data_IF_260015200695
#
_entry.id   IF_260015200695
#
_cell.length_a   1.000
_cell.length_b   1.000
_cell.length_c   1.000
_cell.angle_alpha   90.00
_cell.angle_beta   90.00
_cell.angle_gamma   90.00
#
_symmetry.space_group_name_H-M   'P 1'
#
loop_
_entity.id
_entity.type
_entity.pdbx_description
1 polymer ?
#
# COMPACT_ATOMS: atom_id res chain seq x y z
N UNK A 1 -13.20 10.29 -16.41
CA UNK A 1 -12.62 9.03 -15.18
C UNK A 1 -13.17 7.91 -16.25
N UNK A 2 -11.72 7.30 -16.20
CA UNK A 2 -11.53 6.10 -16.56
C UNK A 2 -11.85 4.81 -15.74
N UNK A 3 -12.21 4.05 -15.48
CA UNK A 3 -11.84 2.95 -14.81
C UNK A 3 -11.68 1.51 -15.59
N UNK A 4 -10.76 0.52 -14.74
CA UNK A 4 -10.00 -0.74 -15.85
C UNK A 4 -10.58 -1.93 -14.65
N UNK A 5 -10.97 -2.74 -15.69
CA UNK A 5 -10.67 -4.03 -13.89
C UNK A 5 -9.51 -4.78 -14.15
N UNK A 6 -9.20 -5.08 -13.14
CA UNK A 6 -7.41 -5.85 -12.78
C UNK A 6 -7.50 -6.75 -11.29
N UNK A 7 -7.24 -7.34 -11.83
CA UNK A 7 -6.78 -8.65 -10.81
C UNK A 7 -4.97 -8.49 -10.21
N UNK A 8 -4.35 -7.90 -9.38
CA UNK A 8 -3.27 -7.80 -9.30
C UNK A 8 -2.68 -9.18 -8.46
N UNK A 9 -4.12 -10.43 -8.54
CA UNK A 9 -3.39 -11.57 -8.25
C UNK A 9 -2.66 -12.33 -9.39
N UNK A 10 -3.14 -11.70 -11.05
CA UNK A 10 -3.00 -12.19 -12.39
C UNK A 10 -2.03 -11.50 -13.00
N UNK A 11 -0.72 -11.60 -12.86
CA UNK A 11 0.28 -10.71 -13.82
C UNK A 11 -0.53 -10.20 -14.73
N UNK A 12 -1.09 -11.01 -15.85
CA UNK A 12 -1.20 -10.81 -17.45
C UNK A 12 -2.21 -9.88 -17.19
N UNK A 13 -3.40 -9.19 -16.20
CA UNK A 13 -4.11 -8.33 -15.99
C UNK A 13 -3.65 -7.45 -15.54
N UNK A 14 -2.64 -7.03 -14.80
CA UNK A 14 -1.37 -6.03 -14.48
C UNK A 14 -0.75 -5.41 -15.27
N UNK A 15 -0.29 -6.20 -16.64
CA UNK A 15 0.14 -6.38 -17.95
C UNK A 15 -0.65 -5.18 -18.99
N UNK A 16 -1.97 -5.63 -18.89
CA UNK A 16 -2.92 -5.18 -19.70
C UNK A 16 -3.22 -4.30 -19.13
N UNK A 17 -3.67 -3.53 -18.34
CA UNK A 17 -3.50 -2.67 -17.91
C UNK A 17 -3.00 -1.33 -17.68
N UNK A 18 -1.49 -1.51 -17.83
CA UNK A 18 -1.04 -0.65 -18.36
C UNK A 18 -0.95 -0.31 -19.59
N UNK A 19 -0.68 -1.27 -20.27
CA UNK A 19 -1.04 -0.98 -21.70
C UNK A 19 -2.28 -0.22 -22.67
N UNK A 20 -3.67 -0.87 -21.46
CA UNK A 20 -4.41 0.34 -21.55
C UNK A 20 -4.51 1.68 -21.14
N UNK A 21 -3.77 1.94 -19.86
CA UNK A 21 -3.57 3.65 -19.62
C UNK A 21 -2.86 3.83 -20.30
N UNK A 22 -1.39 3.43 -21.69
CA UNK A 22 -0.68 3.56 -22.48
C UNK A 22 -1.05 4.28 -22.90
N UNK A 23 -2.53 3.32 -23.78
CA UNK A 23 -3.24 3.86 -24.92
C UNK A 23 -4.10 4.73 -24.95
N UNK A 24 -4.56 5.30 -24.01
CA UNK A 24 -5.51 6.10 -23.53
C UNK A 24 -4.65 7.56 -23.22
N UNK A 25 -3.83 7.59 -22.42
CA UNK A 25 -3.35 8.85 -21.68
C UNK A 25 -1.77 9.19 -21.90
N UNK A 26 -0.95 7.83 -23.05
CA UNK A 26 0.45 7.72 -23.30
C UNK A 26 1.11 7.67 -22.07
N UNK A 27 1.54 8.43 -20.86
CA UNK A 27 2.38 8.86 -19.87
C UNK A 27 1.10 8.70 -18.58
N UNK A 28 1.89 8.67 -17.53
CA UNK A 28 1.17 8.77 -15.94
C UNK A 28 2.46 10.12 -15.66
N UNK A 29 1.64 10.27 -14.19
CA UNK A 29 2.35 10.80 -13.23
C UNK A 29 2.69 10.22 -11.81
N UNK A 30 1.58 9.71 -11.68
CA UNK A 30 2.04 8.80 -10.27
C UNK A 30 1.23 7.73 -10.50
N UNK A 31 1.59 6.70 -9.79
CA UNK A 31 0.41 5.55 -8.65
C UNK A 31 0.11 5.80 -7.60
N UNK A 32 -0.87 5.66 -7.38
CA UNK A 32 -1.32 5.04 -5.49
C UNK A 32 -1.86 3.66 -5.35
N UNK A 33 -0.84 2.73 -5.32
CA UNK A 33 -1.61 1.31 -4.78
C UNK A 33 -1.95 1.22 -3.37
N UNK A 34 -2.54 0.76 -3.29
CA UNK A 34 -4.05 1.04 -2.26
C UNK A 34 -4.72 -0.19 -2.39
N UNK A 35 -3.61 -1.54 -2.21
CA UNK A 35 -4.38 -2.63 -2.51
C UNK A 35 -3.71 -4.00 -1.06
N UNK A 36 -4.58 -3.89 -0.40
CA UNK A 36 -4.42 -4.76 0.07
C UNK A 36 -5.21 -6.50 0.59
N UNK A 37 -5.14 -7.65 0.97
CA UNK A 37 -5.83 -8.76 0.74
C UNK A 37 -5.05 -9.78 1.77
N UNK A 38 -6.04 -10.32 3.00
CA UNK A 38 -5.85 -11.31 3.75
C UNK A 38 -6.90 -12.44 3.77
N UNK A 39 -7.04 -13.64 4.68
CA UNK A 39 -8.43 -14.33 4.77
C UNK A 39 -8.65 -13.54 6.32
N UNK A 40 -9.72 -13.08 6.14
CA UNK A 40 -9.94 -12.52 7.38
C UNK A 40 -10.22 -13.93 9.11
N UNK A 41 -10.36 -14.82 8.53
CA UNK A 41 -10.28 -15.70 9.37
C UNK A 41 -9.11 -16.25 10.49
N UNK A 42 -7.96 -15.60 9.57
CA UNK A 42 -6.42 -15.88 10.15
C UNK A 42 -5.84 -14.42 10.29
N UNK A 43 -6.81 -13.67 10.69
CA UNK A 43 -6.25 -12.10 11.29
C UNK A 43 -7.02 -12.08 12.51
N UNK A 44 -7.19 -13.21 13.19
CA UNK A 44 -7.53 -13.20 14.94
C UNK A 44 -7.19 -14.90 15.50
N UNK A 45 -6.82 -14.60 16.59
CA UNK A 45 -6.46 -15.77 16.95
C UNK A 45 -4.35 -15.94 16.32
N UNK A 46 -3.71 -16.98 17.15
CA UNK A 46 -1.99 -17.08 16.80
C UNK A 46 -1.63 -16.60 15.85
N UNK A 47 -0.55 -16.53 15.40
CA UNK A 47 -0.03 -15.89 13.91
C UNK A 47 0.72 -17.34 13.46
N UNK A 48 0.92 -18.37 14.57
CA UNK A 48 1.40 -19.56 14.03
C UNK A 48 0.53 -20.47 13.92
N UNK A 49 -0.96 -20.24 13.61
CA UNK A 49 -2.25 -20.88 12.48
C UNK A 49 -2.13 -20.57 11.18
N UNK A 50 -1.10 -19.73 10.59
CA UNK A 50 -0.97 -18.98 9.32
C UNK A 50 -1.67 -20.21 8.72
N UNK A 51 -2.21 -20.72 7.41
CA UNK A 51 -2.05 -21.42 6.61
C UNK A 51 -1.05 -21.12 5.69
N UNK A 52 -0.39 -21.81 4.54
CA UNK A 52 0.44 -21.81 3.72
C UNK A 52 -0.07 -21.05 2.40
N UNK A 53 -1.49 -20.97 2.15
CA UNK A 53 -2.28 -20.62 1.06
C UNK A 53 -2.41 -19.37 0.99
N UNK A 54 -2.84 -18.76 2.70
CA UNK A 54 -3.36 -17.74 2.98
C UNK A 54 -1.85 -16.95 3.00
N UNK A 55 -0.81 -16.93 3.48
CA UNK A 55 0.34 -16.68 3.73
C UNK A 55 0.62 -16.51 2.35
N UNK A 56 0.99 -17.41 1.15
CA UNK A 56 1.56 -16.96 -0.34
C UNK A 56 0.46 -16.03 -0.82
N UNK A 57 -1.15 -16.09 -0.93
CA UNK A 57 -1.92 -15.00 -1.37
C UNK A 57 -1.84 -13.85 -0.95
N UNK A 58 -1.77 -13.64 0.65
CA UNK A 58 -1.56 -12.35 1.06
C UNK A 58 -0.12 -11.58 0.97
N UNK A 59 1.08 -12.13 0.72
CA UNK A 59 2.10 -11.59 0.53
C UNK A 59 1.97 -11.28 -1.07
N UNK A 60 1.37 -12.37 -1.83
CA UNK A 60 1.64 -11.75 -3.45
C UNK A 60 0.48 -10.50 -3.59
N UNK A 61 -0.63 -10.32 -3.29
CA UNK A 61 -2.01 -9.10 -3.02
C UNK A 61 -1.10 -7.72 -2.24
N UNK A 62 -0.60 -8.45 -1.05
CA UNK A 62 -0.48 -7.38 -0.48
C UNK A 62 1.06 -6.21 -0.09
N UNK A 63 1.64 -7.11 -0.88
CA UNK A 63 3.24 -6.78 -0.78
C UNK A 63 3.50 -6.74 -2.35
N UNK A 64 3.79 -8.01 -3.04
CA UNK A 64 4.34 -8.09 -4.33
C UNK A 64 3.85 -7.40 -5.40
N UNK A 65 2.40 -7.36 -5.46
CA UNK A 65 1.55 -6.64 -6.67
C UNK A 65 2.46 -5.50 -6.76
N UNK A 66 2.56 -4.40 -5.60
CA UNK A 66 3.32 -3.21 -5.71
C UNK A 66 4.65 -3.40 -6.72
N UNK A 67 5.32 -4.19 -6.16
CA UNK A 67 6.97 -4.85 -7.03
C UNK A 67 6.07 -4.52 -8.86
N UNK A 68 5.60 -5.38 -9.11
CA UNK A 68 4.81 -5.69 -10.41
C UNK A 68 3.86 -4.23 -10.75
N UNK A 69 3.04 -3.63 -9.93
CA UNK A 69 2.44 -2.61 -10.66
C UNK A 69 3.89 -1.25 -10.89
N UNK A 70 4.67 -1.40 -9.76
CA UNK A 70 6.10 -0.09 -10.17
C UNK A 70 6.63 -0.51 -11.64
N UNK A 71 6.96 -2.10 -11.49
CA UNK A 71 7.89 -2.56 -12.93
C UNK A 71 6.67 -1.84 -14.21
N UNK A 72 5.84 -2.06 -14.81
CA UNK A 72 4.96 -1.70 -15.29
C UNK A 72 4.72 -0.15 -15.65
N UNK A 73 3.84 0.09 -14.51
CA UNK A 73 4.17 1.82 -14.40
C UNK A 73 5.52 2.27 -14.77
N UNK A 74 6.46 1.96 -14.26
CA UNK A 74 8.37 3.03 -14.62
C UNK A 74 8.60 2.98 -16.35
N UNK A 75 7.57 1.92 -17.14
CA UNK A 75 7.59 1.54 -18.26
C UNK A 75 7.14 2.89 -19.09
N UNK A 76 5.82 3.69 -18.40
CA UNK A 76 5.12 4.45 -19.06
C UNK A 76 4.73 5.99 -18.50
N UNK A 77 5.36 6.34 -17.17
CA UNK A 77 5.77 6.95 -16.02
C UNK A 77 7.14 8.06 -16.35
N UNK A 78 6.31 9.17 -16.64
CA UNK A 78 7.19 10.55 -16.70
C UNK A 78 8.50 11.17 -16.01
N UNK A 79 9.52 10.98 -16.63
CA UNK A 79 10.59 11.85 -15.58
C UNK A 79 9.58 12.57 -14.60
N UNK A 80 10.71 12.03 -12.89
CA UNK A 80 10.01 12.78 -11.97
C UNK A 80 8.74 12.69 -11.16
N UNK A 81 8.40 11.14 -11.75
CA UNK A 81 7.26 10.35 -11.33
C UNK A 81 7.38 10.21 -9.88
N UNK A 82 5.70 9.50 -9.29
CA UNK A 82 6.00 9.16 -8.14
C UNK A 82 5.27 7.75 -8.08
N UNK A 83 5.31 6.97 -7.03
CA UNK A 83 4.59 5.93 -7.07
C UNK A 83 4.47 5.67 -5.23
N UNK A 84 3.22 5.67 -4.74
CA UNK A 84 3.17 5.54 -3.97
C UNK A 84 1.88 4.00 -2.65
N UNK A 85 2.34 3.47 -2.31
CA UNK A 85 1.73 2.84 -1.26
C UNK A 85 1.80 3.15 0.13
N UNK A 86 0.25 2.33 0.71
CA UNK A 86 -0.04 2.45 1.78
C UNK A 86 0.49 1.03 2.61
N UNK A 87 1.05 1.79 4.07
CA UNK A 87 1.21 0.80 4.64
C UNK A 87 0.19 0.82 6.33
N UNK A 88 0.66 -0.02 7.39
CA UNK A 88 0.76 0.24 8.64
C UNK A 88 1.53 -0.17 9.84
N UNK A 89 2.01 0.12 11.01
CA UNK A 89 2.68 -0.14 12.17
C UNK A 89 3.45 -1.31 11.88
N UNK A 90 4.34 -1.60 10.84
CA UNK A 90 5.90 -2.94 11.15
C UNK A 90 6.40 -2.74 11.53
N UNK A 91 7.19 -2.43 12.72
CA UNK A 91 7.84 -2.28 13.68
C UNK A 91 7.56 -3.10 14.78
N UNK A 92 6.34 -3.57 15.23
CA UNK A 92 5.51 -4.27 15.94
C UNK A 92 4.79 -5.31 15.99
N UNK A 93 4.61 -6.47 16.58
CA UNK A 93 3.45 -6.87 16.46
C UNK A 93 2.02 -6.58 16.87
N UNK A 94 1.16 -6.21 16.20
CA UNK A 94 -0.29 -5.86 16.19
C UNK A 94 -1.38 -7.05 16.39
N UNK A 95 -1.57 -6.87 17.71
CA UNK A 95 -2.90 -8.01 18.05
C UNK A 95 -3.78 -8.09 16.61
N UNK A 96 -4.44 -9.09 16.33
CA UNK A 96 -4.98 -9.56 15.55
C UNK A 96 -4.76 -8.84 13.92
N UNK A 97 -3.69 -8.76 13.80
CA UNK A 97 -2.94 -8.18 12.43
C UNK A 97 -2.26 -8.97 12.17
N UNK A 98 -1.82 -9.95 12.39
CA UNK A 98 -1.00 -11.49 12.14
C UNK A 98 -0.30 -11.58 10.68
N UNK A 99 -0.43 -12.55 9.77
CA UNK A 99 0.17 -12.18 8.33
C UNK A 99 0.35 -11.11 7.90
N UNK A 100 -0.96 -10.39 8.06
CA UNK A 100 -0.78 -8.92 7.07
C UNK A 100 0.97 -7.83 8.04
N UNK A 101 0.76 -7.97 9.26
CA UNK A 101 2.12 -7.29 9.84
C UNK A 101 3.21 -7.85 9.13
N UNK A 102 3.28 -9.00 8.48
CA UNK A 102 4.58 -9.57 7.87
C UNK A 102 4.40 -9.02 6.41
N UNK A 103 3.16 -8.85 5.80
CA UNK A 103 3.31 -8.00 4.40
C UNK A 103 3.52 -6.99 4.58
N UNK A 104 3.07 -6.33 5.58
CA UNK A 104 3.26 -4.69 5.72
C UNK A 104 5.08 -4.14 5.95
N UNK A 105 5.80 -5.06 6.45
CA UNK A 105 7.16 -5.21 6.65
C UNK A 105 7.47 -5.32 5.30
N UNK A 106 7.35 -6.43 4.62
CA UNK A 106 8.07 -7.10 3.30
C UNK A 106 7.61 -5.78 2.23
N UNK A 107 6.76 -5.39 2.56
CA UNK A 107 5.92 -3.74 1.54
C UNK A 107 6.83 -2.81 1.69
N UNK A 108 7.23 -2.10 3.18
CA UNK A 108 8.27 -1.02 3.52
C UNK A 108 9.60 -1.24 2.62
N UNK A 109 9.81 -2.49 3.03
CA UNK A 109 11.55 -3.15 2.72
C UNK A 109 11.77 -2.76 1.18
N UNK A 110 10.38 -3.39 0.41
CA UNK A 110 10.17 -3.37 -0.93
C UNK A 110 10.12 -1.83 -1.37
N UNK A 111 9.82 -0.95 -0.71
CA UNK A 111 9.74 0.55 -1.02
C UNK A 111 11.33 1.01 -1.50
N UNK A 112 12.29 0.59 -0.37
CA UNK A 112 13.50 1.38 -0.24
C UNK A 112 14.05 0.18 -2.05
N UNK A 113 14.40 -0.84 -2.01
CA UNK A 113 14.53 -1.51 -3.11
C UNK A 113 14.03 -1.09 -4.23
N UNK A 114 12.63 -0.62 -4.50
CA UNK A 114 12.65 -0.07 -5.84
C UNK A 114 12.97 1.75 -5.88
N UNK A 115 12.94 2.59 -4.74
CA UNK A 115 13.11 3.60 -5.05
C UNK A 115 14.55 3.42 -5.31
N UNK A 116 15.74 2.60 -4.63
CA UNK A 116 16.71 2.39 -5.00
C UNK A 116 16.86 1.84 -6.70
N UNK A 117 16.13 1.13 -7.27
CA UNK A 117 16.19 0.79 -8.44
C UNK A 117 15.46 1.86 -9.50
N UNK A 118 14.33 2.63 -9.15
CA UNK A 118 13.66 3.62 -10.18
C UNK A 118 14.64 5.24 -9.37
N UNK A 119 15.08 5.59 -9.12
CA UNK A 119 15.77 7.00 -8.50
C UNK A 119 16.71 7.09 -9.56
N UNK A 120 17.45 6.19 -10.66
CA UNK A 120 18.19 6.39 -11.85
C UNK A 120 17.30 7.17 -12.94
N UNK A 121 16.13 6.94 -13.06
CA UNK A 121 14.82 7.44 -13.87
C UNK A 121 14.13 8.75 -13.33
N UNK A 122 14.56 9.27 -11.90
CA UNK A 122 14.47 10.53 -10.91
C UNK A 122 12.92 10.03 -10.81
N UNK A 123 12.38 8.25 -10.73
CA UNK A 123 10.87 8.32 -10.01
C UNK A 123 11.17 7.90 -8.62
N UNK A 124 10.56 8.59 -7.82
CA UNK A 124 10.19 8.15 -6.09
C UNK A 124 9.24 7.48 -5.98
N UNK A 125 10.04 6.57 -4.92
CA UNK A 125 8.85 5.83 -4.29
C UNK A 125 8.55 5.61 -2.74
N UNK A 126 7.42 5.68 -2.44
CA UNK A 126 7.18 6.21 -0.86
C UNK A 126 6.36 5.44 -0.50
N UNK A 127 6.01 5.40 0.90
CA UNK A 127 4.85 5.01 1.84
C UNK A 127 4.46 5.45 2.68
N UNK A 128 3.10 5.67 2.92
CA UNK A 128 2.16 6.48 4.32
C UNK A 128 2.18 4.89 5.15
N UNK A 129 2.36 5.25 6.39
CA UNK A 129 2.30 4.46 7.41
C UNK A 129 1.01 5.71 8.00
N UNK A 130 -0.20 4.76 7.88
CA UNK A 130 -1.25 5.38 8.32
C UNK A 130 -1.76 4.83 9.40
N UNK A 131 -2.34 5.84 11.12
CA UNK A 131 -3.20 5.17 12.18
C UNK A 131 -4.44 4.47 11.42
N UNK A 132 -4.91 4.31 12.65
CA UNK A 132 -6.31 3.37 12.12
C UNK A 132 -7.25 4.02 11.35
N UNK A 133 -7.85 3.90 10.21
CA UNK A 133 -8.78 4.56 9.72
C UNK A 133 -10.19 3.69 9.86
N UNK A 134 -11.27 4.10 9.33
CA UNK A 134 -12.74 3.49 9.66
C UNK A 134 -12.65 3.24 8.07
N UNK A 135 -12.53 2.30 7.50
CA UNK A 135 -12.33 1.59 6.30
C UNK A 135 -13.18 0.15 6.23
N UNK A 136 -13.66 -0.32 5.02
CA UNK A 136 -14.14 -1.92 4.97
C UNK A 136 -12.99 -2.93 5.08
N UNK A 137 -11.36 -2.04 5.04
CA UNK A 137 -10.69 -3.13 5.57
C UNK A 137 -10.15 -2.85 6.67
N UNK A 138 -10.41 -2.12 7.31
CA UNK A 138 -10.14 -2.09 8.86
C UNK A 138 -11.54 -2.55 9.64
N UNK A 139 -13.18 -2.94 8.76
CA UNK A 139 -13.96 -3.68 9.98
C UNK A 139 -13.38 -5.34 9.80
N UNK A 140 -12.86 -6.03 9.12
CA UNK A 140 -11.91 -6.95 8.92
C UNK A 140 -11.11 -8.03 10.06
N UNK A 141 -10.86 -6.31 10.54
CA UNK A 141 -9.55 -6.52 12.00
C UNK A 141 -10.05 -6.92 13.11
N UNK A 142 -10.24 -8.04 13.65
CA UNK A 142 -10.93 -8.53 15.35
C UNK A 142 -10.67 -6.77 15.99
N UNK A 143 -11.44 -6.83 17.19
CA UNK A 143 -11.36 -5.20 18.16
C UNK A 143 -11.42 -3.63 17.07
N UNK A 144 -11.45 -3.54 16.33
CA UNK A 144 -11.42 -2.70 15.79
C UNK A 144 -12.14 -1.06 16.27
N UNK A 145 -12.32 -1.52 17.35
CA UNK A 145 -13.94 -0.36 18.16
C UNK A 145 -12.65 -0.14 18.74
N UNK A 146 -12.07 -1.13 19.93
CA UNK A 146 -10.90 -0.97 20.95
C UNK A 146 -9.31 -0.14 20.30
N UNK A 147 -8.99 -0.64 18.94
CA UNK A 147 -8.10 0.05 18.18
C UNK A 147 -8.36 1.65 17.92
N UNK A 148 -9.28 1.94 17.70
CA UNK A 148 -9.79 3.11 17.28
C UNK A 148 -9.90 3.99 18.42
N UNK A 149 -10.49 3.50 20.32
CA UNK A 149 -10.25 4.30 21.33
C UNK A 149 -9.51 4.12 22.06
N UNK A 150 -8.32 3.28 21.85
CA UNK A 150 -7.28 3.60 21.96
C UNK A 150 -6.02 4.32 21.35
N UNK A 151 -6.41 4.47 19.98
CA UNK A 151 -5.56 5.40 19.36
C UNK A 151 -6.01 6.57 19.84
N UNK A 152 -7.31 7.09 19.62
CA UNK A 152 -7.74 8.26 19.99
C UNK A 152 -7.34 8.83 21.75
N UNK A 153 -7.06 7.88 22.59
CA UNK A 153 -7.05 8.49 23.89
C UNK A 153 -5.61 8.57 23.90
N UNK A 154 -4.40 7.53 23.51
CA UNK A 154 -2.97 8.02 23.32
C UNK A 154 -1.78 8.66 21.93
N UNK A 155 -3.19 9.17 21.08
CA UNK A 155 -2.17 9.96 20.51
C UNK A 155 -1.96 11.64 20.86
N UNK A 156 -1.00 12.01 20.53
CA UNK A 156 -0.99 13.40 21.06
C UNK A 156 -2.24 14.55 20.87
N UNK A 157 -2.59 13.83 19.25
CA UNK A 157 -3.87 14.77 18.32
C UNK A 157 -5.36 14.88 19.81
N UNK A 158 -4.96 13.13 20.43
CA UNK A 158 -6.54 13.88 20.95
C UNK A 158 -7.43 12.94 19.92
N UNK A 159 -7.18 12.69 18.79
CA UNK A 159 -8.15 12.02 17.59
C UNK A 159 -7.45 11.27 16.65
N UNK A 160 -7.99 10.09 16.09
CA UNK A 160 -7.59 9.40 15.34
C UNK A 160 -7.52 10.63 13.74
N UNK A 161 -6.78 9.47 12.72
CA UNK A 161 -6.79 9.90 11.33
C UNK A 161 -8.15 10.29 10.98
N UNK A 162 -8.67 10.71 9.22
CA UNK A 162 -9.41 10.28 8.73
C UNK A 162 -8.73 10.28 7.00
N UNK A 163 -9.76 10.50 6.24
CA UNK A 163 -9.32 10.17 4.79
C UNK A 163 -8.60 11.02 4.26
N UNK A 164 -8.94 12.28 4.78
CA UNK A 164 -8.85 13.81 4.62
C UNK A 164 -7.10 14.04 4.74
N UNK A 165 -6.57 13.05 5.86
CA UNK A 165 -5.43 13.71 6.82
C UNK A 165 -4.52 12.99 5.57
N UNK A 166 -4.96 11.49 5.42
CA UNK A 166 -4.35 10.78 4.56
C UNK A 166 -3.95 11.21 3.01
N UNK A 167 -5.08 11.43 2.36
CA UNK A 167 -5.19 12.24 1.07
C UNK A 167 -4.20 13.24 1.29
N UNK A 168 -4.20 14.53 2.08
CA UNK A 168 -3.35 15.43 2.10
C UNK A 168 -1.98 15.29 2.05
N UNK A 169 -1.47 13.99 2.79
CA UNK A 169 -0.23 13.22 3.17
C UNK A 169 0.39 12.46 0.96
N UNK A 170 -0.57 11.95 0.79
CA UNK A 170 -0.84 11.78 -0.41
C UNK A 170 -0.33 12.53 -1.51
N UNK A 171 -1.55 14.10 -1.56
CA UNK A 171 -1.02 14.81 -2.53
C UNK A 171 0.36 15.85 -2.09
N UNK A 172 0.75 15.61 -0.97
CA UNK A 172 2.50 15.47 -0.75
C UNK A 172 3.06 14.87 -1.66
N UNK A 173 3.56 13.73 -0.99
CA UNK A 173 3.86 12.82 -1.82
C UNK A 173 3.66 12.59 -3.06
N UNK A 174 2.91 12.70 -3.97
CA UNK A 174 2.83 12.32 -5.85
C UNK A 174 3.17 13.65 -5.69
N UNK A 175 2.99 14.98 -5.32
CA UNK A 175 3.04 16.36 -5.78
C UNK A 175 5.13 16.38 -6.25
N UNK A 176 5.28 17.63 -6.61
CA UNK A 176 6.70 18.36 -6.29
C UNK A 176 7.08 18.95 -5.07
N UNK A 177 5.61 18.97 -4.63
CA UNK A 177 6.24 19.62 -3.45
C UNK A 177 7.08 18.59 -2.35
N UNK A 178 7.23 17.28 -2.96
CA UNK A 178 8.39 16.59 -2.13
C UNK A 178 8.90 16.02 -2.96
N UNK A 179 9.95 16.54 -4.21
CA UNK A 179 10.33 16.19 -5.20
C UNK A 179 12.10 15.89 -4.59
N UNK A 180 12.41 15.51 -3.46
CA UNK A 180 13.66 14.81 -2.95
C UNK A 180 13.41 14.28 -1.48
N UNK A 181 11.62 14.03 -1.49
CA UNK A 181 11.86 12.61 -0.70
C UNK A 181 11.25 11.26 -1.25
N UNK A 182 12.10 10.02 -1.07
CA UNK A 182 12.09 9.27 -1.52
C UNK A 182 12.35 8.16 -0.34
N UNK A 183 12.02 7.01 0.01
CA UNK A 183 11.72 5.61 0.95
C UNK A 183 11.92 6.12 1.89
#
# INVERSE_FOLDING_TARGET
KLTFSCDVEKKDEVVQLFKDVKSKWGEIDFVVHAVAFSDKSELSGEYLNTTRENFLRSMLISCFSFTEVSKEASKIMKEEGSLLTLTYESTKAIPNYNVMGVCKSALEASVKYLARDLGGKKIRVNAISAGPIKTLAASAIGDAKFLYKWNEDHSFLKRNVDIHDVGNSALYLISNLSACVTC
#
